data_IF_869631432650
#
_entry.id   IF_869631432650
#
_cell.length_a   1.000
_cell.length_b   1.000
_cell.length_c   1.000
_cell.angle_alpha   90.00
_cell.angle_beta   90.00
_cell.angle_gamma   90.00
#
_symmetry.space_group_name_H-M   'P 1'
#
loop_
_entity.id
_entity.type
_entity.pdbx_description
1 polymer ?
#
# COMPACT_ATOMS: atom_id res chain seq x y z
N UNK A 1 -23.40 -50.23 8.88
CA UNK A 1 -22.97 -48.84 9.16
C UNK A 1 -21.83 -49.19 8.32
N UNK A 2 -21.52 -48.74 7.09
CA UNK A 2 -20.49 -48.24 6.12
C UNK A 2 -20.00 -47.39 7.03
N UNK A 3 -18.35 -47.58 7.39
CA UNK A 3 -17.47 -46.54 8.22
C UNK A 3 -17.30 -45.58 7.22
N UNK A 4 -17.77 -44.32 7.81
CA UNK A 4 -17.64 -42.95 7.09
C UNK A 4 -15.98 -42.84 7.26
N UNK A 5 -15.39 -43.29 8.24
CA UNK A 5 -13.62 -43.12 7.74
C UNK A 5 -13.24 -43.97 6.73
N UNK A 6 -13.64 -43.63 5.70
CA UNK A 6 -12.78 -44.17 4.21
C UNK A 6 -13.15 -43.11 2.99
N UNK A 7 -14.12 -41.89 3.44
CA UNK A 7 -14.32 -41.13 2.73
C UNK A 7 -13.13 -40.42 2.50
N UNK A 8 -12.44 -40.48 1.35
CA UNK A 8 -11.12 -39.76 0.81
C UNK A 8 -11.40 -38.26 0.27
N UNK A 9 -10.41 -37.34 0.33
CA UNK A 9 -10.38 -36.08 0.61
C UNK A 9 -11.51 -35.34 -0.41
N UNK A 10 -12.59 -34.16 0.20
CA UNK A 10 -13.87 -34.04 -0.96
C UNK A 10 -13.40 -32.85 -1.59
N UNK A 11 -12.87 -32.93 -2.72
CA UNK A 11 -12.45 -32.59 -4.03
C UNK A 11 -13.20 -31.29 -4.07
N UNK A 12 -14.62 -31.24 -4.20
CA UNK A 12 -15.61 -30.13 -4.20
C UNK A 12 -15.43 -28.66 -3.31
N UNK A 13 -15.49 -29.25 -1.80
CA UNK A 13 -14.38 -28.23 -0.67
C UNK A 13 -13.42 -27.77 -0.84
N UNK A 14 -12.45 -28.71 -1.14
CA UNK A 14 -10.89 -28.19 -1.40
C UNK A 14 -11.18 -27.28 -2.71
N UNK A 15 -11.27 -27.62 -3.67
CA UNK A 15 -11.57 -26.33 -4.72
C UNK A 15 -11.90 -25.57 -4.77
N UNK A 16 -12.86 -25.46 -3.84
CA UNK A 16 -13.85 -24.14 -3.56
C UNK A 16 -12.98 -23.43 -2.61
N UNK A 17 -12.54 -24.02 -1.49
CA UNK A 17 -11.24 -23.27 -0.27
C UNK A 17 -10.15 -22.49 -1.25
N UNK A 18 -9.53 -23.58 -2.71
CA UNK A 18 -8.49 -22.78 -3.08
C UNK A 18 -9.01 -21.67 -4.27
N UNK A 19 -9.95 -21.62 -4.34
CA UNK A 19 -10.85 -20.29 -5.37
C UNK A 19 -11.02 -19.32 -4.61
N UNK A 20 -11.70 -19.49 -3.17
CA UNK A 20 -11.62 -18.50 -2.25
C UNK A 20 -10.31 -17.74 -1.85
N UNK A 21 -9.58 -18.53 -1.49
CA UNK A 21 -7.96 -18.41 -1.21
C UNK A 21 -6.96 -17.75 -1.81
N UNK A 22 -7.43 -17.83 -2.97
CA UNK A 22 -6.77 -17.05 -4.68
C UNK A 22 -7.07 -15.79 -4.66
N UNK A 23 -8.54 -15.54 -4.74
CA UNK A 23 -9.04 -14.01 -4.49
C UNK A 23 -8.39 -13.16 -3.39
N UNK A 24 -8.31 -13.24 -2.43
CA UNK A 24 -7.61 -13.07 -1.47
C UNK A 24 -6.16 -12.71 -1.87
N UNK A 25 -5.79 -13.40 -2.17
CA UNK A 25 -3.92 -13.52 -2.49
C UNK A 25 -3.88 -12.15 -3.73
N UNK A 26 -4.86 -12.45 -4.73
CA UNK A 26 -4.44 -11.68 -5.60
C UNK A 26 -5.44 -10.09 -5.30
N UNK A 27 -6.19 -9.83 -4.74
CA UNK A 27 -6.44 -8.83 -4.05
C UNK A 27 -5.08 -7.89 -3.00
N UNK A 28 -4.75 -8.71 -2.21
CA UNK A 28 -3.65 -8.35 -1.70
C UNK A 28 -2.43 -8.43 -2.09
N UNK A 29 -2.33 -8.78 -3.25
CA UNK A 29 -0.96 -8.53 -4.37
C UNK A 29 -1.14 -6.72 -5.35
N UNK A 30 -2.94 -6.72 -5.32
CA UNK A 30 -3.38 -5.26 -6.11
C UNK A 30 -2.33 -4.02 -4.93
N UNK A 31 -2.89 -4.21 -4.09
CA UNK A 31 -2.17 -3.42 -2.66
C UNK A 31 -0.92 -3.44 -2.36
N UNK A 32 -0.26 -4.24 -2.94
CA UNK A 32 1.57 -4.24 -2.86
C UNK A 32 1.60 -3.56 -3.79
N UNK A 33 0.80 -3.89 -4.87
CA UNK A 33 1.23 -3.28 -6.41
C UNK A 33 1.35 -1.89 -6.34
N UNK A 34 0.22 -1.42 -5.45
CA UNK A 34 -0.29 -0.19 -5.17
C UNK A 34 0.78 0.96 -4.46
N UNK A 35 1.66 -0.07 -3.67
CA UNK A 35 2.02 0.75 -2.48
C UNK A 35 3.79 0.86 -3.49
N UNK A 36 4.26 -0.10 -4.00
CA UNK A 36 5.20 -0.47 -5.13
C UNK A 36 5.23 0.77 -6.21
N UNK A 37 4.20 1.69 -6.58
CA UNK A 37 3.45 2.29 -7.39
C UNK A 37 3.81 3.75 -6.71
N UNK A 38 3.48 3.85 -5.29
CA UNK A 38 4.31 5.22 -4.38
C UNK A 38 5.73 5.24 -4.47
N UNK A 39 6.61 4.07 -4.61
CA UNK A 39 8.07 4.23 -4.10
C UNK A 39 8.40 4.88 -5.69
N UNK A 40 7.45 4.54 -6.59
CA UNK A 40 8.03 4.73 -8.36
C UNK A 40 8.20 6.26 -8.29
N UNK A 41 6.98 7.01 -7.62
CA UNK A 41 6.60 8.24 -7.61
C UNK A 41 7.51 8.34 -6.49
N UNK A 42 8.15 8.03 -5.98
CA UNK A 42 8.90 8.90 -4.43
C UNK A 42 10.90 8.94 -6.00
N UNK A 43 10.94 8.43 -6.76
CA UNK A 43 11.90 8.36 -7.61
C UNK A 43 11.92 9.97 -8.73
N UNK A 44 10.21 9.85 -8.97
CA UNK A 44 10.19 11.49 -9.62
C UNK A 44 10.14 12.41 -8.85
N UNK A 45 10.35 12.77 -7.66
CA UNK A 45 10.77 13.78 -6.74
C UNK A 45 11.95 14.52 -7.40
N UNK A 46 11.43 16.32 -7.58
CA UNK A 46 12.38 16.81 -7.96
C UNK A 46 12.50 16.83 -9.53
N UNK A 47 12.01 16.06 -10.33
CA UNK A 47 11.96 15.60 -11.92
C UNK A 47 10.81 16.83 -12.20
N UNK A 48 11.61 16.65 -13.52
CA UNK A 48 10.64 16.78 -14.94
C UNK A 48 10.67 15.92 -16.27
N UNK A 49 9.85 16.24 -17.36
CA UNK A 49 10.48 15.36 -18.44
C UNK A 49 11.11 16.00 -19.41
N UNK A 50 11.70 15.31 -19.88
CA UNK A 50 12.51 15.97 -20.90
C UNK A 50 12.39 14.91 -22.46
N UNK A 51 13.28 15.56 -23.62
CA UNK A 51 13.13 14.83 -24.67
C UNK A 51 14.07 13.12 -24.33
N UNK A 52 14.89 13.15 -23.50
CA UNK A 52 15.22 11.67 -22.72
C UNK A 52 14.90 11.60 -21.71
N UNK A 53 14.08 11.64 -20.99
CA UNK A 53 13.11 10.82 -19.57
C UNK A 53 12.91 11.96 -18.89
N UNK A 54 13.54 11.77 -17.34
CA UNK A 54 13.29 12.07 -16.33
C UNK A 54 14.39 13.06 -16.47
N UNK A 55 14.62 14.38 -16.26
CA UNK A 55 15.70 15.75 -15.66
C UNK A 55 15.35 16.30 -14.66
N UNK A 56 16.56 17.19 -14.28
CA UNK A 56 16.02 17.82 -12.55
C UNK A 56 14.90 18.98 -12.72
N UNK A 57 13.74 18.90 -11.82
CA UNK A 57 13.09 20.17 -11.07
C UNK A 57 12.63 20.16 -10.11
N UNK A 58 13.59 20.96 -9.83
CA UNK A 58 13.65 20.93 -8.07
C UNK A 58 12.80 21.59 -7.44
N UNK A 59 12.37 21.46 -6.73
CA UNK A 59 11.22 21.66 -5.19
C UNK A 59 9.59 22.22 -6.29
N UNK A 60 9.25 21.52 -7.27
CA UNK A 60 8.11 21.07 -7.49
C UNK A 60 6.94 19.86 -7.44
N UNK A 61 6.99 19.53 -6.10
CA UNK A 61 6.86 18.32 -5.86
C UNK A 61 4.87 18.36 -5.29
N UNK A 62 4.18 19.25 -5.09
CA UNK A 62 3.30 19.07 -4.90
C UNK A 62 2.05 18.55 -5.41
N UNK A 63 2.03 18.44 -6.72
CA UNK A 63 1.26 17.28 -7.52
C UNK A 63 1.40 16.02 -7.65
N UNK A 64 2.82 16.03 -7.75
CA UNK A 64 3.79 14.71 -7.02
C UNK A 64 2.66 13.63 -5.94
N UNK A 65 2.83 14.63 -5.39
CA UNK A 65 2.41 14.11 -3.55
C UNK A 65 0.87 14.11 -3.48
N UNK A 66 0.29 14.90 -4.38
CA UNK A 66 -1.08 14.58 -4.45
C UNK A 66 -1.89 13.71 -5.21
N UNK A 67 -0.83 12.79 -6.35
CA UNK A 67 -0.67 11.99 -6.80
C UNK A 67 -1.06 10.62 -5.77
N UNK A 68 0.02 10.61 -5.20
CA UNK A 68 0.72 9.71 -3.96
C UNK A 68 -0.23 9.80 -2.83
N UNK A 69 -0.94 10.68 -2.28
CA UNK A 69 -2.46 11.00 -1.63
C UNK A 69 -3.70 10.21 -2.01
N UNK A 70 -4.12 10.26 -3.55
CA UNK A 70 -4.88 9.75 -3.86
C UNK A 70 -4.53 7.69 -3.95
N UNK A 71 -3.21 7.79 -4.02
CA UNK A 71 -3.39 6.13 -4.33
C UNK A 71 -2.89 5.96 -2.71
N UNK A 72 -3.05 6.43 -1.71
CA UNK A 72 -3.25 6.46 -0.38
C UNK A 72 -4.53 5.79 0.41
N UNK A 73 -4.81 6.82 -0.61
CA UNK A 73 -6.70 6.42 -0.41
C UNK A 73 -7.23 5.21 -1.28
N UNK A 74 -6.70 4.81 -2.31
CA UNK A 74 -7.03 3.78 -3.05
C UNK A 74 -6.42 2.43 -2.02
N UNK A 75 -5.54 2.39 -1.30
CA UNK A 75 -5.27 1.65 -0.79
C UNK A 75 -5.82 1.19 0.92
N UNK A 76 -6.39 2.42 1.55
CA UNK A 76 -7.20 2.49 2.20
C UNK A 76 -8.78 1.27 1.83
N UNK A 77 -9.14 1.95 0.59
CA UNK A 77 -10.47 1.47 0.49
C UNK A 77 -10.26 0.02 -0.39
N UNK A 78 -9.38 -0.19 -0.96
CA UNK A 78 -8.84 -1.43 -1.38
C UNK A 78 -8.56 -2.41 0.05
N UNK A 79 -8.25 -2.56 1.16
CA UNK A 79 -7.91 -3.14 2.49
C UNK A 79 -9.32 -2.96 2.75
N UNK A 80 -10.10 -1.82 2.70
CA UNK A 80 -11.77 -2.20 3.32
C UNK A 80 -12.39 -3.28 3.08
N UNK A 81 -12.42 -3.69 1.77
CA UNK A 81 -13.08 -4.53 0.64
C UNK A 81 -12.64 -6.21 0.75
N UNK A 82 -11.54 -6.37 1.40
CA UNK A 82 -11.15 -7.26 2.02
C UNK A 82 -11.96 -7.91 2.91
N UNK A 83 -12.10 -9.10 2.93
CA UNK A 83 -12.80 -10.19 3.78
C UNK A 83 -11.60 -11.12 3.78
N UNK A 84 -12.04 -11.52 4.80
CA UNK A 84 -10.56 -12.30 5.28
C UNK A 84 -10.82 -13.59 6.23
N UNK A 85 -10.65 -14.86 6.53
CA UNK A 85 -10.34 -15.58 7.82
C UNK A 85 -10.32 -14.61 9.55
N UNK A 86 -10.73 -15.01 10.08
CA UNK A 86 -10.30 -14.50 11.40
C UNK A 86 -8.87 -14.13 11.64
N UNK A 87 -7.53 -15.45 11.47
CA UNK A 87 -6.26 -15.08 11.50
C UNK A 87 -6.12 -13.60 10.51
N UNK A 88 -6.57 -13.35 8.99
CA UNK A 88 -6.54 -12.55 8.19
C UNK A 88 -6.83 -11.30 8.64
N UNK A 89 -8.44 -10.87 9.33
CA UNK A 89 -8.87 -10.07 9.74
C UNK A 89 -8.15 -8.98 10.75
N UNK A 90 -7.56 -9.67 11.99
CA UNK A 90 -6.51 -9.08 12.63
C UNK A 90 -5.40 -7.93 11.65
N UNK A 91 -4.66 -8.91 10.64
CA UNK A 91 -3.60 -8.41 9.84
C UNK A 91 -4.77 -7.53 8.44
N UNK A 92 -5.62 -7.73 8.02
CA UNK A 92 -6.62 -6.67 7.33
C UNK A 92 -6.44 -5.22 7.75
N UNK A 93 -7.13 -5.28 9.51
CA UNK A 93 -7.22 -3.74 10.14
C UNK A 93 -6.10 -3.54 10.34
N UNK A 94 -4.75 -3.86 10.74
CA UNK A 94 -3.60 -3.89 10.88
C UNK A 94 -3.30 -2.64 9.78
N UNK A 95 -3.47 -3.29 8.67
CA UNK A 95 -2.79 -2.49 7.09
C UNK A 95 -3.69 -1.17 6.96
N UNK A 96 -5.17 -1.76 7.19
CA UNK A 96 -6.18 -0.39 6.91
C UNK A 96 -5.62 0.60 8.10
N UNK A 97 -5.27 0.35 9.38
CA UNK A 97 -5.25 1.34 10.73
C UNK A 97 -3.53 2.17 9.81
N UNK A 98 -2.64 1.66 9.51
CA UNK A 98 -1.55 1.86 8.50
C UNK A 98 -1.43 2.61 7.48
N UNK A 99 -2.68 2.55 6.63
CA UNK A 99 -3.33 3.08 5.58
C UNK A 99 -3.84 4.58 5.73
N UNK A 100 -4.52 4.54 6.82
CA UNK A 100 -5.24 5.43 7.32
C UNK A 100 -4.22 6.53 7.96
N UNK A 101 -3.51 5.92 8.90
CA UNK A 101 -2.42 7.09 9.67
C UNK A 101 -1.34 7.66 8.40
N UNK A 102 -1.20 6.36 7.48
CA UNK A 102 -0.21 7.49 6.31
C UNK A 102 -0.85 8.50 5.47
N UNK A 103 -2.55 8.56 5.20
CA UNK A 103 -3.04 9.27 4.61
C UNK A 103 -3.33 10.83 5.77
N UNK A 104 -3.59 10.51 6.70
CA UNK A 104 -4.38 11.41 7.51
C UNK A 104 -2.76 12.12 7.98
N UNK A 105 -1.50 11.53 7.89
CA UNK A 105 -0.26 12.14 7.98
C UNK A 105 0.47 13.32 7.01
N UNK A 106 0.15 12.91 5.59
CA UNK A 106 0.00 13.59 4.29
C UNK A 106 -0.57 14.88 4.84
N UNK A 107 -2.11 15.01 5.11
CA UNK A 107 -3.04 15.27 5.51
C UNK A 107 -2.71 16.60 6.38
N UNK A 108 -2.34 15.97 7.22
CA UNK A 108 -1.72 17.21 8.69
C UNK A 108 -0.49 18.35 8.72
N UNK A 109 0.13 17.21 7.00
CA UNK A 109 1.03 18.00 6.64
C UNK A 109 0.44 19.31 5.90
N UNK A 110 -0.22 19.28 5.17
CA UNK A 110 -0.93 20.12 3.90
C UNK A 110 -0.32 21.56 4.09
N UNK A 111 0.06 21.82 5.48
CA UNK A 111 1.26 23.57 5.14
C UNK A 111 2.53 23.51 4.14
N UNK A 112 3.35 22.10 4.31
CA UNK A 112 4.23 21.75 3.88
C UNK A 112 4.18 21.09 2.65
N UNK A 113 3.39 20.54 2.23
CA UNK A 113 2.95 19.42 1.04
C UNK A 113 2.45 20.16 0.27
N UNK A 114 1.25 20.91 0.50
CA UNK A 114 0.32 21.09 -0.77
C UNK A 114 0.52 22.87 -1.09
N UNK A 115 1.69 22.73 -0.70
CA UNK A 115 2.54 24.35 -1.59
C UNK A 115 1.34 25.10 -2.16
N UNK A 116 1.16 26.32 -1.98
CA UNK A 116 0.55 26.93 -3.49
C UNK A 116 1.61 26.88 -4.96
N UNK A 117 1.41 26.64 -6.19
CA UNK A 117 2.19 27.17 -7.06
C UNK A 117 2.71 25.66 -6.92
N UNK A 118 2.78 24.80 -6.23
CA UNK A 118 3.00 23.38 -6.71
C UNK A 118 4.65 23.29 -5.75
N UNK A 119 5.03 24.53 -5.13
CA UNK A 119 6.54 24.64 -4.78
C UNK A 119 7.15 23.86 -3.44
N UNK A 120 6.24 22.75 -2.92
CA UNK A 120 6.77 21.79 -2.01
C UNK A 120 8.40 21.00 -2.44
N UNK A 121 9.04 21.65 -1.19
CA UNK A 121 10.28 21.03 -1.70
C UNK A 121 10.45 19.36 -1.76
N UNK A 122 11.95 19.28 -2.09
CA UNK A 122 12.45 18.00 -2.25
C UNK A 122 12.40 17.24 -1.26
N UNK A 123 13.00 17.99 -0.33
CA UNK A 123 13.47 17.44 1.04
C UNK A 123 11.94 17.27 1.86
N UNK A 124 11.16 18.06 1.74
CA UNK A 124 9.50 17.72 1.98
C UNK A 124 8.89 16.46 1.51
N UNK A 125 9.18 16.77 0.33
CA UNK A 125 8.61 15.29 -0.67
C UNK A 125 9.14 14.18 -0.40
N UNK A 126 10.51 14.17 -0.16
CA UNK A 126 11.12 12.73 0.47
C UNK A 126 10.67 12.41 1.98
N UNK A 127 10.34 13.62 2.84
CA UNK A 127 9.93 13.60 4.39
C UNK A 127 8.26 12.82 4.26
N UNK A 128 7.97 12.91 2.95
CA UNK A 128 6.40 12.52 2.93
C UNK A 128 6.08 10.99 2.44
N UNK A 129 7.04 10.47 0.96
CA UNK A 129 6.92 9.06 0.48
C UNK A 129 8.21 8.39 -0.23
N UNK A 130 9.79 9.13 0.67
CA UNK A 130 11.05 8.41 0.09
C UNK A 130 11.25 7.20 1.86
N UNK A 131 10.71 6.17 1.71
CA UNK A 131 10.82 5.48 2.88
C UNK A 131 12.30 5.23 3.27
N UNK A 132 13.23 5.47 2.46
CA UNK A 132 14.39 5.22 2.81
C UNK A 132 14.97 6.49 3.20
N UNK A 133 14.41 7.67 3.55
CA UNK A 133 14.77 9.22 3.30
C UNK A 133 15.23 8.70 5.42
N UNK A 134 16.58 9.92 5.69
CA UNK A 134 16.81 9.91 7.17
C UNK A 134 15.68 10.68 7.65
N UNK A 135 15.19 11.49 7.55
CA UNK A 135 14.06 12.42 7.94
C UNK A 135 12.19 11.46 7.27
N UNK A 136 12.03 11.27 8.27
CA UNK A 136 10.42 10.78 7.78
C UNK A 136 9.47 11.40 8.36
N UNK A 137 9.20 12.57 9.10
CA UNK A 137 8.56 13.41 9.77
C UNK A 137 7.22 13.70 8.82
N UNK A 138 6.94 13.92 7.58
CA UNK A 138 5.84 13.91 7.34
C UNK A 138 5.14 12.66 6.76
N UNK A 139 5.46 11.58 6.61
CA UNK A 139 4.81 10.41 5.69
C UNK A 139 5.37 9.14 5.61
N UNK A 140 6.48 9.36 5.54
CA UNK A 140 7.46 8.40 5.26
C UNK A 140 7.85 6.99 6.27
N UNK A 141 7.79 7.79 7.11
CA UNK A 141 7.48 6.66 8.54
C UNK A 141 6.50 5.70 8.76
N UNK A 142 4.99 6.54 8.47
CA UNK A 142 3.90 5.71 8.29
C UNK A 142 3.60 5.01 7.68
N UNK A 143 4.16 5.35 6.33
CA UNK A 143 4.23 4.58 5.05
C UNK A 143 5.49 2.93 4.91
N UNK A 144 6.98 3.58 5.53
CA UNK A 144 7.61 2.24 5.79
C UNK A 144 6.33 1.22 6.80
N UNK A 145 5.36 1.92 7.98
CA UNK A 145 4.84 0.83 8.72
C UNK A 145 3.89 0.44 8.16
N UNK A 146 3.06 0.84 6.43
CA UNK A 146 2.41 0.06 5.66
C UNK A 146 2.63 -0.85 4.76
N UNK A 147 4.23 -0.53 4.71
CA UNK A 147 4.44 -1.67 3.57
C UNK A 147 4.68 -2.95 4.56
N UNK A 148 5.39 -2.75 5.60
CA UNK A 148 5.91 -4.30 6.53
C UNK A 148 4.01 -4.78 6.83
N UNK A 149 3.08 -3.54 7.45
CA UNK A 149 1.86 -4.81 7.47
C UNK A 149 1.29 -5.55 6.23
N UNK A 150 1.41 -4.76 4.99
CA UNK A 150 0.81 -5.30 3.90
C UNK A 150 1.96 -6.72 3.20
N UNK A 151 2.94 -6.39 3.80
CA UNK A 151 4.07 -7.52 3.35
C UNK A 151 3.29 -8.91 4.72
N UNK A 152 2.82 -8.60 5.57
CA UNK A 152 2.97 -9.60 6.96
C UNK A 152 1.47 -10.00 6.25
N UNK A 153 1.11 -9.11 6.42
CA UNK A 153 -1.12 -9.60 5.18
C UNK A 153 -0.59 -10.54 3.95
N UNK A 154 0.43 -10.15 3.13
CA UNK A 154 0.69 -10.87 2.28
C UNK A 154 1.23 -12.76 2.06
N UNK A 155 1.92 -12.36 3.15
CA UNK A 155 2.70 -14.14 3.81
C UNK A 155 1.63 -14.75 4.33
N UNK A 156 0.56 -14.03 5.11
CA UNK A 156 -0.45 -14.84 5.62
C UNK A 156 -1.46 -15.09 4.97
N UNK A 157 -1.82 -14.21 3.47
CA UNK A 157 -2.65 -14.94 2.63
C UNK A 157 -2.13 -15.84 2.00
N UNK A 158 -0.92 -15.91 1.19
CA UNK A 158 -0.34 -17.17 0.94
C UNK A 158 -0.25 -18.44 1.71
N UNK A 159 -0.39 -18.40 3.15
CA UNK A 159 0.07 -19.40 3.66
C UNK A 159 -1.80 -20.22 3.65
N UNK A 160 -2.32 -19.11 3.45
CA UNK A 160 -3.68 -19.56 3.07
C UNK A 160 -4.19 -20.47 2.03
N UNK A 161 -3.33 -20.31 1.08
CA UNK A 161 -3.66 -20.88 -0.58
C UNK A 161 -2.85 -22.50 -0.23
#
# INVERSE_FOLDING_TARGET
PADESVKGPNLTEISKKITDSNAIVLAVKEVETLLLSIDELAKAIGKKINNNGLDALQNFNASLLGGAHTISKLITEKLSKLNGSEELKEKIEAAKKCSDDFTKKLQSSHAELGVAGGATTDENAKKAILKSNADKTKGADELGKLFESVESLSKAAKDKL
#
